data_IF_943758348474
#
_entry.id   IF_943758348474
#
_cell.length_a   1.000
_cell.length_b   1.000
_cell.length_c   1.000
_cell.angle_alpha   90.00
_cell.angle_beta   90.00
_cell.angle_gamma   90.00
#
_symmetry.space_group_name_H-M   'P 1'
#
loop_
_entity.id
_entity.type
_entity.pdbx_description
1 polymer ?
#
# COMPACT_ATOMS: atom_id res chain seq x y z
N UNK A 1 -19.89 2.10 4.19
CA UNK A 1 -19.49 1.80 3.29
C UNK A 1 -18.94 2.69 1.76
N UNK A 2 -17.71 3.16 2.27
CA UNK A 2 -17.07 4.05 1.15
C UNK A 2 -16.91 3.27 -0.37
N UNK A 3 -17.06 3.75 -1.49
CA UNK A 3 -16.92 3.08 -2.85
C UNK A 3 -15.57 3.52 -3.56
N UNK A 4 -14.80 3.85 -2.45
CA UNK A 4 -12.92 3.74 -3.09
C UNK A 4 -12.17 3.29 -3.27
N UNK A 5 -12.23 1.84 -2.86
CA UNK A 5 -11.77 0.53 -2.62
C UNK A 5 -11.44 -0.48 -4.17
N UNK A 6 -12.34 -0.11 -5.00
CA UNK A 6 -13.11 -1.09 -6.14
C UNK A 6 -12.12 -1.60 -7.36
N UNK A 7 -10.92 -1.40 -7.13
CA UNK A 7 -9.63 -1.86 -8.65
C UNK A 7 -8.62 -2.12 -8.13
N UNK A 8 -8.24 -2.20 -7.01
CA UNK A 8 -6.74 -2.78 -6.11
C UNK A 8 -7.13 -4.58 -5.73
N UNK A 9 -6.72 -4.96 -7.17
CA UNK A 9 -6.66 -6.12 -7.33
C UNK A 9 -5.38 -7.03 -6.56
N UNK A 10 -4.93 -7.76 -5.44
CA UNK A 10 -4.45 -8.04 -4.68
C UNK A 10 -3.50 -9.26 -5.41
N UNK A 11 -3.40 -9.62 -6.34
CA UNK A 11 -2.24 -10.50 -7.58
C UNK A 11 -1.60 -9.34 -8.51
N UNK A 12 -1.57 -8.22 -8.71
CA UNK A 12 -1.38 -7.26 -8.76
C UNK A 12 0.15 -6.82 -8.76
N UNK A 13 0.96 -6.41 -9.67
CA UNK A 13 2.08 -5.80 -9.24
C UNK A 13 1.98 -4.64 -8.61
N UNK A 14 3.04 -4.45 -7.41
CA UNK A 14 2.72 -3.34 -6.46
C UNK A 14 4.36 -2.52 -6.26
N UNK A 15 3.78 -0.97 -5.90
CA UNK A 15 5.16 -0.91 -5.37
C UNK A 15 5.08 0.25 -3.99
N UNK A 16 5.50 0.11 -3.08
CA UNK A 16 5.66 0.69 -1.59
C UNK A 16 6.98 1.83 -1.93
N UNK A 17 6.09 3.03 -1.56
CA UNK A 17 6.88 4.03 -1.22
C UNK A 17 6.83 4.66 -0.12
N UNK A 18 7.89 5.07 0.97
CA UNK A 18 8.24 5.05 2.25
C UNK A 18 9.04 6.46 2.23
N UNK A 19 8.87 7.62 2.47
CA UNK A 19 9.32 8.66 3.58
C UNK A 19 9.46 8.61 5.09
N UNK A 20 10.85 9.27 4.73
CA UNK A 20 11.33 9.82 6.14
C UNK A 20 11.27 11.05 6.65
N UNK A 21 11.24 10.79 8.03
CA UNK A 21 10.74 12.31 8.97
C UNK A 21 11.83 13.32 8.62
N UNK A 22 12.79 13.63 7.87
CA UNK A 22 13.34 14.63 7.32
C UNK A 22 12.64 15.07 6.49
N UNK A 23 12.13 16.28 6.02
CA UNK A 23 12.06 16.89 5.33
C UNK A 23 13.07 17.19 3.93
N UNK A 24 13.40 16.25 3.14
CA UNK A 24 13.95 16.30 1.72
C UNK A 24 12.74 16.84 1.01
N UNK A 25 13.06 17.51 0.47
CA UNK A 25 11.76 18.62 -1.02
C UNK A 25 11.88 17.82 -2.22
N UNK A 26 12.23 16.66 -2.07
CA UNK A 26 12.14 16.04 -3.47
C UNK A 26 11.54 15.04 -2.86
N UNK A 27 10.96 14.45 -3.56
CA UNK A 27 10.49 12.55 -3.87
C UNK A 27 11.62 11.38 -4.56
N UNK A 28 12.96 12.33 -4.54
CA UNK A 28 13.72 11.59 -4.61
C UNK A 28 14.80 10.41 -3.84
N UNK A 29 13.67 10.40 -2.89
CA UNK A 29 14.28 9.47 -1.50
C UNK A 29 13.31 8.96 -1.16
N UNK A 30 12.67 8.15 -1.74
CA UNK A 30 11.54 7.43 -1.36
C UNK A 30 12.20 5.67 -1.54
N UNK A 31 12.42 5.24 -0.04
CA UNK A 31 12.74 3.70 -0.83
C UNK A 31 11.67 3.58 -1.47
N UNK A 32 11.75 3.04 -2.98
CA UNK A 32 10.40 2.74 -4.02
C UNK A 32 10.68 0.68 -3.57
N UNK A 33 10.53 0.01 -3.32
CA UNK A 33 10.25 -1.39 -3.27
C UNK A 33 9.41 -1.90 -3.97
N UNK A 34 9.49 -2.70 -5.25
CA UNK A 34 8.58 -3.34 -6.15
C UNK A 34 8.31 -4.64 -5.48
N UNK A 35 7.42 -5.11 -5.22
CA UNK A 35 6.78 -6.14 -5.25
C UNK A 35 5.76 -7.02 -6.31
N UNK A 36 5.97 -8.58 -6.44
CA UNK A 36 5.21 -9.23 -7.57
C UNK A 36 3.40 -8.47 -6.97
N UNK A 37 3.28 -8.81 -6.04
CA UNK A 37 1.58 -8.93 -5.66
C UNK A 37 1.47 -7.65 -4.69
N UNK A 38 0.35 -6.66 -4.89
CA UNK A 38 -0.60 -5.50 -3.91
C UNK A 38 -0.64 -6.12 -2.43
N UNK A 39 -0.54 -7.66 -2.23
CA UNK A 39 -0.93 -8.09 -0.98
C UNK A 39 0.49 -8.16 -0.10
N UNK A 40 1.95 -8.41 -0.59
CA UNK A 40 3.24 -7.96 -0.08
C UNK A 40 3.27 -6.53 0.07
N UNK A 41 3.23 -5.75 -1.25
CA UNK A 41 3.77 -4.52 -0.63
C UNK A 41 2.26 -3.64 0.70
N UNK A 42 1.56 -4.29 0.34
CA UNK A 42 0.60 -3.67 1.55
C UNK A 42 0.87 -4.42 3.38
N UNK A 43 1.51 -5.10 2.97
CA UNK A 43 2.08 -5.52 4.33
C UNK A 43 3.18 -5.17 4.75
N UNK A 44 3.91 -5.25 3.80
CA UNK A 44 5.55 -4.34 3.78
C UNK A 44 5.00 -2.85 4.36
N UNK A 45 4.07 -2.47 3.76
CA UNK A 45 3.62 -0.74 4.11
C UNK A 45 3.44 -0.61 5.28
N UNK A 46 2.79 -1.86 5.71
CA UNK A 46 1.87 -2.09 7.26
C UNK A 46 3.24 -1.58 8.23
N UNK A 47 4.43 -2.97 7.82
CA UNK A 47 5.52 -3.19 8.47
C UNK A 47 6.84 -2.03 8.79
N UNK A 48 6.63 -1.40 7.72
CA UNK A 48 7.41 0.01 7.63
C UNK A 48 6.90 0.96 8.28
N UNK A 49 5.73 1.11 8.15
CA UNK A 49 4.52 1.87 9.42
C UNK A 49 5.02 2.13 10.81
N UNK A 50 4.96 0.20 11.09
CA UNK A 50 5.56 0.12 12.23
C UNK A 50 6.62 0.47 12.81
N UNK A 51 7.22 0.12 12.28
CA UNK A 51 9.18 0.90 12.51
C UNK A 51 9.02 1.92 12.91
N UNK A 52 8.42 2.99 12.72
CA UNK A 52 8.34 4.07 13.25
C UNK A 52 9.36 5.23 12.29
N UNK A 53 10.23 4.83 11.39
CA UNK A 53 11.07 5.20 10.84
C UNK A 53 10.76 5.97 9.63
N UNK A 54 9.35 5.90 8.93
CA UNK A 54 8.83 6.38 7.90
C UNK A 54 7.79 7.53 8.58
N UNK A 55 7.53 9.26 8.11
CA UNK A 55 7.03 9.18 8.24
C UNK A 55 5.39 9.35 7.64
N UNK A 56 5.84 9.01 6.28
CA UNK A 56 4.75 8.25 5.41
C UNK A 56 4.90 7.21 4.77
N UNK A 57 3.93 6.55 4.47
CA UNK A 57 4.03 5.33 3.86
C UNK A 57 3.07 5.41 2.45
N UNK A 58 3.05 4.44 1.54
CA UNK A 58 1.90 5.07 0.38
C UNK A 58 2.11 3.74 -0.73
N UNK A 59 1.11 2.79 -1.27
CA UNK A 59 1.70 1.85 -2.39
C UNK A 59 1.05 2.18 -3.43
N UNK A 60 1.48 2.29 -4.40
CA UNK A 60 1.10 1.95 -5.87
C UNK A 60 0.38 0.38 -6.17
N UNK A 61 -0.35 0.42 -6.92
CA UNK A 61 -1.02 -0.69 -7.35
C UNK A 61 -0.94 -0.38 -8.91
N UNK A 62 -0.82 -1.35 -9.91
CA UNK A 62 -0.63 -1.16 -11.06
C UNK A 62 -2.28 -1.67 -11.40
N UNK A 63 -3.11 -0.50 -11.84
CA UNK A 63 -4.37 -0.71 -12.50
C UNK A 63 -5.07 0.27 -11.48
N UNK A 64 -5.05 0.23 -10.13
CA UNK A 64 -5.71 1.11 -9.24
C UNK A 64 -5.57 2.22 -8.56
N UNK A 65 -4.55 2.57 -8.87
CA UNK A 65 -4.21 4.10 -8.01
C UNK A 65 -3.27 3.70 -6.49
N UNK A 66 -2.53 5.14 -6.18
CA UNK A 66 -2.10 4.88 -5.25
C UNK A 66 -3.03 4.92 -3.82
N UNK A 67 -2.71 3.90 -2.91
CA UNK A 67 -2.92 3.56 -1.96
C UNK A 67 -2.81 4.54 -0.35
N UNK A 68 -3.37 4.88 0.14
CA UNK A 68 -2.54 5.57 1.61
C UNK A 68 -3.30 4.98 3.09
N UNK A 69 -2.45 5.03 4.10
CA UNK A 69 -2.96 4.26 5.46
C UNK A 69 -4.61 5.36 5.42
N UNK A 70 -5.39 5.15 6.04
CA UNK A 70 -5.68 3.74 6.80
C UNK A 70 -6.44 2.66 5.68
N UNK A 71 -6.44 3.19 4.48
CA UNK A 71 -6.97 2.45 3.17
C UNK A 71 -5.87 0.89 3.16
N UNK A 72 -4.55 0.60 2.83
CA UNK A 72 -3.95 -0.10 3.04
C UNK A 72 -4.61 -1.34 4.42
N UNK A 73 -4.59 -0.77 5.26
CA UNK A 73 -5.29 -1.77 6.53
C UNK A 73 -6.44 -2.55 6.20
N UNK A 74 -7.45 -1.31 5.88
CA UNK A 74 -9.03 -2.38 5.67
C UNK A 74 -8.87 -3.28 4.59
N UNK A 75 -8.15 -2.86 3.02
CA UNK A 75 -8.04 -4.06 2.16
C UNK A 75 -7.23 -5.10 2.94
N UNK A 76 -6.31 -4.92 3.16
CA UNK A 76 -5.72 -6.11 3.59
C UNK A 76 -7.09 -6.77 4.79
N UNK A 77 -7.56 -6.28 5.47
CA UNK A 77 -8.42 -6.67 6.61
C UNK A 77 -9.54 -7.42 6.11
N UNK A 78 -9.88 -6.54 4.55
CA UNK A 78 -11.28 -7.38 3.74
C UNK A 78 -10.94 -8.46 3.07
N UNK A 79 -9.01 -8.81 2.69
CA UNK A 79 -8.82 -9.81 1.70
C UNK A 79 -8.93 -11.07 2.67
N UNK A 80 -8.31 -10.98 4.18
CA UNK A 80 -8.06 -11.63 5.11
C UNK A 80 -9.37 -12.59 5.33
N UNK A 81 -10.88 -11.47 5.28
CA UNK A 81 -11.82 -12.35 5.32
C UNK A 81 -12.39 -12.57 4.37
N UNK A 82 -12.12 -12.47 3.09
CA UNK A 82 -12.66 -12.86 1.76
C UNK A 82 -11.58 -13.37 0.89
N UNK A 83 -11.03 -14.46 1.49
CA UNK A 83 -9.70 -14.97 0.48
C UNK A 83 -10.18 -15.15 -0.99
N UNK A 84 -10.91 -15.53 -1.33
CA UNK A 84 -11.56 -16.03 -2.79
C UNK A 84 -12.48 -14.52 -3.26
N UNK A 85 -12.11 -13.03 -2.71
CA UNK A 85 -12.44 -12.28 -3.55
C UNK A 85 -11.78 -11.48 -4.12
N UNK A 86 -11.63 -11.01 -5.29
CA UNK A 86 -11.83 -10.10 -6.21
C UNK A 86 -12.26 -9.01 -5.38
N UNK A 87 -11.92 -7.65 -5.31
CA UNK A 87 -12.71 -6.89 -4.53
C UNK A 87 -13.56 -6.37 -5.96
N UNK A 88 -14.79 -6.15 -5.32
CA UNK A 88 -15.74 -5.81 -6.02
C UNK A 88 -16.01 -4.62 -7.21
#
# INVERSE_FOLDING_TARGET
MGAYYLDVNRNRPAKVFAAGSKPSSNLEGLAETPFDTAEEAFQAAVEMRNSGKYALVRVWVEGANMVDFPAIEEILEYWKNNPEGDTP
#
